data_IF_105873576072
#
_entry.id   IF_105873576072
#
_cell.length_a   1.000
_cell.length_b   1.000
_cell.length_c   1.000
_cell.angle_alpha   90.00
_cell.angle_beta   90.00
_cell.angle_gamma   90.00
#
_symmetry.space_group_name_H-M   'P 1'
#
loop_
_entity.id
_entity.type
_entity.pdbx_description
1 polymer ?
#
# COMPACT_ATOMS: atom_id res chain seq x y z
N UNK A 1 -3.99 24.37 8.00
CA UNK A 1 -4.46 22.96 8.06
C UNK A 1 -4.40 22.38 6.50
N UNK A 2 -3.97 23.12 5.27
CA UNK A 2 -4.95 23.03 4.27
C UNK A 2 -3.53 23.17 3.00
N UNK A 3 -2.51 23.41 3.40
CA UNK A 3 -0.88 23.87 2.81
C UNK A 3 -0.57 22.92 1.85
N UNK A 4 -0.38 21.50 3.04
CA UNK A 4 0.44 20.24 2.60
C UNK A 4 -0.02 19.43 1.68
N UNK A 5 -1.42 19.34 1.29
CA UNK A 5 -2.14 18.15 0.79
C UNK A 5 -1.30 17.89 -0.77
N UNK A 6 -1.24 18.61 -1.38
CA UNK A 6 -0.37 18.65 -2.65
C UNK A 6 0.97 18.00 -2.55
N UNK A 7 1.73 18.37 -1.80
CA UNK A 7 3.05 18.04 -1.19
C UNK A 7 2.75 16.80 -0.83
N UNK A 8 2.30 16.58 0.38
CA UNK A 8 2.19 14.98 0.82
C UNK A 8 1.63 14.09 -0.56
N UNK A 9 0.65 14.36 -1.23
CA UNK A 9 0.07 13.86 -2.64
C UNK A 9 1.43 13.30 -3.37
N UNK A 10 2.24 14.59 -3.67
CA UNK A 10 3.45 14.24 -4.68
C UNK A 10 4.43 13.46 -3.45
N UNK A 11 4.12 13.23 -2.46
CA UNK A 11 5.63 12.19 -1.92
C UNK A 11 5.08 10.85 -1.70
N UNK A 12 3.50 10.69 -1.96
CA UNK A 12 2.58 9.54 -2.26
C UNK A 12 2.85 8.75 -3.37
N UNK A 13 2.64 9.89 -4.10
CA UNK A 13 2.74 9.65 -5.88
C UNK A 13 4.40 8.42 -6.15
N UNK A 14 5.65 9.28 -5.87
CA UNK A 14 6.94 9.15 -5.38
C UNK A 14 7.31 7.86 -5.02
N UNK A 15 6.18 7.64 -3.37
CA UNK A 15 6.77 6.20 -2.99
C UNK A 15 5.84 5.67 -3.62
N UNK A 16 4.49 5.65 -4.38
CA UNK A 16 4.41 4.34 -5.08
C UNK A 16 4.53 3.70 -6.35
N UNK A 17 5.08 4.85 -7.43
CA UNK A 17 5.45 4.76 -8.56
C UNK A 17 7.37 4.22 -8.23
N UNK A 18 7.96 4.49 -6.98
CA UNK A 18 9.24 3.75 -6.56
C UNK A 18 8.88 2.25 -6.42
N UNK A 19 8.06 1.82 -6.49
CA UNK A 19 7.80 0.43 -5.47
C UNK A 19 7.67 -0.87 -7.07
N UNK A 20 7.41 -0.41 -8.44
CA UNK A 20 8.21 -0.99 -9.51
C UNK A 20 9.75 -1.38 -9.41
N UNK A 21 10.16 -0.33 -10.21
CA UNK A 21 12.04 -0.38 -10.51
C UNK A 21 12.51 -0.76 -8.74
N UNK A 22 11.58 -0.74 -7.56
CA UNK A 22 12.66 -1.74 -6.72
C UNK A 22 12.45 -3.21 -6.65
N UNK A 23 11.51 -3.41 -7.43
CA UNK A 23 11.25 -4.96 -7.83
C UNK A 23 11.78 -5.80 -8.71
N UNK A 24 12.41 -4.76 -9.95
CA UNK A 24 12.59 -4.68 -11.64
C UNK A 24 13.85 -4.04 -11.91
N UNK A 25 14.21 -3.18 -11.50
CA UNK A 25 15.59 -2.62 -11.87
C UNK A 25 17.15 -3.11 -11.45
N UNK A 26 17.87 -2.93 -12.36
CA UNK A 26 19.02 -3.42 -12.19
C UNK A 26 19.60 -2.66 -10.62
N UNK A 27 20.39 -3.75 -9.72
CA UNK A 27 21.59 -3.14 -9.00
C UNK A 27 22.00 -1.71 -9.61
N UNK A 28 21.80 -0.41 -8.68
CA UNK A 28 22.27 0.37 -9.21
C UNK A 28 23.89 0.01 -8.92
N UNK A 29 24.49 -0.64 -7.92
CA UNK A 29 25.80 -0.51 -7.50
C UNK A 29 26.52 -1.86 -8.74
N UNK A 30 25.58 -2.58 -9.33
CA UNK A 30 25.81 -3.60 -9.77
C UNK A 30 26.88 -3.39 -11.65
N UNK A 31 27.73 -2.99 -11.54
CA UNK A 31 28.75 -2.57 -12.38
C UNK A 31 28.26 -2.99 -14.26
N UNK A 32 27.56 -4.69 -13.78
CA UNK A 32 27.20 -5.22 -15.01
C UNK A 32 26.18 -5.12 -15.43
N UNK A 33 25.51 -4.22 -14.63
CA UNK A 33 23.89 -3.80 -14.55
C UNK A 33 23.05 -5.19 -14.86
N UNK A 34 23.45 -6.32 -14.50
CA UNK A 34 22.33 -7.49 -14.66
C UNK A 34 20.87 -7.12 -14.24
N UNK A 35 20.44 -7.61 -15.21
CA UNK A 35 18.60 -7.64 -14.59
C UNK A 35 18.58 -7.89 -13.36
N UNK A 36 17.42 -7.71 -13.05
CA UNK A 36 16.97 -7.93 -11.86
C UNK A 36 15.05 -8.16 -11.70
N UNK A 37 15.09 -9.06 -10.76
CA UNK A 37 13.55 -9.64 -10.90
C UNK A 37 13.58 -10.24 -8.96
N UNK A 38 12.71 -9.27 -8.36
CA UNK A 38 12.42 -9.91 -6.97
C UNK A 38 11.99 -11.53 -7.00
N UNK A 39 12.15 -12.40 -6.29
CA UNK A 39 11.19 -13.83 -6.05
C UNK A 39 10.34 -13.69 -5.14
N UNK A 40 10.78 -12.62 -3.86
CA UNK A 40 9.95 -12.23 -3.04
C UNK A 40 9.68 -10.87 -2.13
N UNK A 41 8.70 -10.53 -2.41
CA UNK A 41 8.57 -8.53 -1.47
C UNK A 41 8.30 -8.93 0.28
N UNK A 42 9.02 -8.36 0.45
CA UNK A 42 8.78 -8.13 2.39
C UNK A 42 8.37 -6.31 2.17
N UNK A 43 7.59 -5.67 2.71
CA UNK A 43 6.80 -4.42 2.69
C UNK A 43 6.31 -4.08 3.75
N UNK A 44 6.35 -2.69 3.95
CA UNK A 44 5.35 -2.09 5.18
C UNK A 44 3.87 -1.65 4.28
N UNK A 45 2.56 -2.00 4.75
CA UNK A 45 1.57 -1.11 4.19
C UNK A 45 1.71 0.08 3.57
N UNK A 46 2.26 1.20 4.05
CA UNK A 46 2.14 2.80 3.86
C UNK A 46 2.88 3.03 2.26
N UNK A 47 3.56 1.76 1.68
CA UNK A 47 3.59 2.40 0.11
C UNK A 47 2.91 2.08 -0.76
N UNK A 48 1.99 1.11 -0.54
CA UNK A 48 0.36 0.88 -1.56
C UNK A 48 0.88 0.45 -2.70
N UNK A 49 1.73 -0.12 -3.42
CA UNK A 49 2.06 -0.12 -4.88
C UNK A 49 2.59 -1.65 -4.95
N UNK A 50 3.02 -2.48 -3.34
CA UNK A 50 3.77 -3.32 -3.49
C UNK A 50 2.76 -5.12 -3.93
N UNK A 51 1.56 -4.84 -3.20
CA UNK A 51 0.49 -5.65 -3.66
C UNK A 51 0.11 -5.43 -4.93
N UNK A 52 0.35 -4.46 -6.00
CA UNK A 52 0.27 -4.38 -7.21
C UNK A 52 1.74 -4.89 -8.01
N UNK A 53 2.45 -4.92 -7.45
CA UNK A 53 3.86 -5.19 -7.83
C UNK A 53 4.17 -7.13 -8.07
N UNK A 54 3.78 -7.47 -6.41
CA UNK A 54 3.40 -9.04 -6.50
C UNK A 54 2.36 -9.58 -7.51
N UNK A 55 1.27 -9.10 -7.34
CA UNK A 55 0.57 -9.55 -8.48
C UNK A 55 1.32 -9.65 -10.03
N UNK A 56 1.79 -8.78 -10.50
CA UNK A 56 2.33 -8.38 -11.53
C UNK A 56 3.48 -9.51 -11.78
N UNK A 57 4.43 -9.41 -10.79
CA UNK A 57 5.28 -10.41 -10.88
C UNK A 57 4.85 -12.44 -10.49
N UNK A 58 3.72 -11.98 -9.76
CA UNK A 58 3.63 -13.20 -9.39
C UNK A 58 4.39 -14.07 -8.59
N UNK A 59 4.63 -13.48 -7.42
CA UNK A 59 5.76 -13.58 -5.83
C UNK A 59 4.72 -13.38 -5.01
N UNK A 60 5.67 -13.99 -3.97
CA UNK A 60 4.92 -14.03 -2.43
C UNK A 60 5.47 -12.55 -2.01
N UNK A 61 4.31 -12.32 -1.03
CA UNK A 61 4.27 -11.04 -0.59
C UNK A 61 4.29 -11.43 0.95
N UNK A 62 5.06 -10.48 1.91
CA UNK A 62 5.06 -10.35 3.27
C UNK A 62 5.04 -8.61 3.58
N UNK A 63 4.36 -8.62 4.54
CA UNK A 63 3.62 -7.12 4.79
C UNK A 63 3.26 -7.51 6.09
N UNK A 64 4.76 -6.07 6.74
CA UNK A 64 4.96 -6.14 8.34
C UNK A 64 5.20 -4.49 8.23
N UNK A 65 5.01 -4.45 9.68
CA UNK A 65 4.87 -3.04 10.49
C UNK A 65 4.95 -3.11 12.05
N UNK A 66 6.08 -1.77 12.52
CA UNK A 66 5.94 -1.58 13.80
C UNK A 66 4.64 -1.36 14.43
N UNK A 67 3.48 -0.69 13.54
CA UNK A 67 2.41 -0.61 14.28
C UNK A 67 0.99 -1.07 13.71
N UNK A 68 -0.10 -1.25 14.62
CA UNK A 68 -1.09 -2.07 13.65
C UNK A 68 -1.27 -1.46 13.07
N UNK A 69 -2.16 -1.74 11.88
CA UNK A 69 -2.21 -1.87 10.21
C UNK A 69 -3.54 -2.71 10.09
N UNK A 70 -3.86 -3.77 10.90
CA UNK A 70 -4.61 -4.83 10.39
C UNK A 70 -5.80 -4.44 11.42
N UNK A 71 -6.85 -4.55 10.93
CA UNK A 71 -8.44 -4.36 11.42
C UNK A 71 -8.35 -5.37 12.98
N UNK A 72 -9.06 -4.16 13.82
CA UNK A 72 -8.49 -5.25 15.64
C UNK A 72 -10.12 -4.24 16.65
N UNK A 73 -10.31 -4.97 17.10
CA UNK A 73 -11.02 -4.91 18.28
C UNK A 73 -10.39 -3.86 19.62
N UNK A 74 -9.35 -4.26 19.82
CA UNK A 74 -8.04 -4.44 20.79
C UNK A 74 -7.71 -2.67 20.79
N UNK A 75 -7.34 -1.80 19.67
CA UNK A 75 -6.69 -0.49 19.78
C UNK A 75 -7.48 0.48 18.23
N UNK A 76 -7.58 1.98 18.27
CA UNK A 76 -7.58 1.92 17.15
C UNK A 76 -6.54 2.12 16.43
N UNK A 77 -7.37 2.44 14.80
CA UNK A 77 -6.32 2.58 13.98
C UNK A 77 -5.14 3.92 14.14
N UNK A 78 -3.95 4.38 14.23
CA UNK A 78 -3.26 5.14 14.48
C UNK A 78 -3.24 6.51 13.72
N UNK A 79 -4.10 6.36 13.10
CA UNK A 79 -4.54 7.88 11.89
C UNK A 79 -6.01 7.86 12.57
N UNK A 80 -6.68 7.10 12.92
CA UNK A 80 -8.11 8.07 13.49
C UNK A 80 -8.26 8.98 14.17
N UNK A 81 -7.32 9.32 15.21
CA UNK A 81 -7.24 10.20 16.21
C UNK A 81 -8.21 10.07 17.10
N UNK A 82 -9.05 8.70 17.46
CA UNK A 82 -9.73 8.05 18.50
C UNK A 82 -8.72 7.54 19.42
N UNK A 83 -8.97 8.20 21.00
CA UNK A 83 -8.36 7.84 21.97
C UNK A 83 -8.47 6.32 22.43
N UNK A 84 -7.40 5.51 22.93
CA UNK A 84 -7.22 4.47 23.44
C UNK A 84 -8.52 4.53 24.69
N UNK A 85 -9.04 3.34 25.15
CA UNK A 85 -9.82 3.58 26.58
C UNK A 85 -9.48 2.14 26.70
N UNK A 86 -8.37 1.27 26.59
CA UNK A 86 -7.66 0.29 27.25
C UNK A 86 -8.86 -1.07 27.53
N UNK A 87 -9.88 -1.54 26.35
CA UNK A 87 -10.89 -2.10 26.32
C UNK A 87 -10.87 -2.69 24.94
N UNK A 88 -11.36 -3.69 24.80
CA UNK A 88 -12.47 -4.23 23.40
C UNK A 88 -13.40 -3.78 22.40
N UNK A 89 -13.39 -3.06 21.62
CA UNK A 89 -14.49 -1.96 21.39
C UNK A 89 -14.68 -2.32 19.54
N UNK A 90 -15.62 -2.25 19.16
CA UNK A 90 -16.18 -2.39 18.07
C UNK A 90 -15.79 -0.99 17.00
N UNK A 91 -15.68 0.29 17.56
CA UNK A 91 -15.48 1.27 17.26
C UNK A 91 -13.78 1.43 16.87
N UNK A 92 -13.06 0.65 17.38
CA UNK A 92 -11.79 0.63 17.20
C UNK A 92 -11.66 0.00 16.38
N UNK A 93 -12.54 -1.41 15.56
CA UNK A 93 -12.26 -2.46 14.45
C UNK A 93 -12.79 -0.91 13.10
N UNK A 94 -13.75 -0.58 13.19
CA UNK A 94 -14.59 0.23 12.10
C UNK A 94 -13.42 1.76 11.95
N UNK A 95 -12.60 2.20 12.45
CA UNK A 95 -11.58 3.36 12.49
C UNK A 95 -10.49 2.59 11.14
N UNK A 96 -9.95 1.13 11.47
CA UNK A 96 -9.26 0.59 10.85
C UNK A 96 -9.94 0.53 9.08
N UNK A 97 -11.41 0.64 9.07
CA UNK A 97 -11.96 0.21 7.73
C UNK A 97 -11.87 1.61 7.40
N UNK A 98 -12.37 2.60 8.24
CA UNK A 98 -12.44 3.90 7.49
C UNK A 98 -11.73 4.60 7.35
N UNK A 99 -10.41 4.34 7.88
CA UNK A 99 -9.52 5.17 7.49
C UNK A 99 -8.20 4.70 6.52
N UNK A 100 -8.75 3.30 6.41
CA UNK A 100 -8.14 2.62 4.63
C UNK A 100 -8.95 3.32 3.40
N UNK A 101 -10.50 3.16 3.71
CA UNK A 101 -11.21 3.62 2.81
C UNK A 101 -10.57 5.54 2.41
N UNK A 102 -10.56 6.19 3.21
CA UNK A 102 -9.67 7.64 3.01
C UNK A 102 -8.46 7.72 2.66
N UNK A 103 -7.95 6.95 2.94
CA UNK A 103 -6.17 6.61 2.50
C UNK A 103 -6.73 6.13 0.65
N UNK A 104 -7.21 5.07 0.42
CA UNK A 104 -7.56 4.46 -1.02
C UNK A 104 -8.24 5.75 -1.24
N UNK A 105 -9.08 6.60 -1.05
CA UNK A 105 -9.80 7.36 -2.05
C UNK A 105 -8.80 8.54 -2.56
N UNK A 106 -7.59 9.06 -1.43
CA UNK A 106 -6.28 9.55 -2.01
C UNK A 106 -5.23 9.13 -3.42
N UNK A 107 -5.50 7.67 -3.46
CA UNK A 107 -4.20 7.36 -3.97
C UNK A 107 -4.31 6.15 -5.01
N UNK A 108 -5.75 6.08 -5.75
CA UNK A 108 -6.61 5.15 -6.13
C UNK A 108 -5.87 5.27 -7.77
N UNK A 109 -6.19 7.13 -7.84
CA UNK A 109 -5.34 7.20 -9.80
C UNK A 109 -4.36 6.99 -9.45
N UNK A 110 -3.39 7.45 -8.75
CA UNK A 110 -2.00 7.00 -8.71
C UNK A 110 -1.84 5.33 -8.70
N UNK A 111 -2.19 4.48 -8.31
CA UNK A 111 -2.31 3.36 -8.36
C UNK A 111 -3.12 2.56 -9.29
N UNK A 112 -3.67 3.48 -9.96
CA UNK A 112 -4.22 2.52 -11.68
C UNK A 112 -2.93 3.30 -12.70
N UNK A 113 -2.62 4.46 -12.34
CA UNK A 113 -1.47 4.61 -13.11
C UNK A 113 -0.58 3.59 -13.03
N UNK A 114 0.38 3.34 -11.93
CA UNK A 114 0.87 2.09 -11.93
C UNK A 114 0.74 0.93 -12.70
N UNK A 115 -0.72 0.56 -11.95
CA UNK A 115 -1.15 -0.92 -12.83
C UNK A 115 -1.34 -0.37 -14.08
N UNK A 116 -1.88 0.18 -15.07
CA UNK A 116 -1.46 0.18 -16.51
C UNK A 116 -0.50 0.78 -17.06
N UNK A 117 0.24 1.45 -16.56
CA UNK A 117 1.20 2.36 -17.24
C UNK A 117 2.48 1.45 -17.02
N UNK A 118 2.83 0.81 -15.89
CA UNK A 118 3.97 -0.19 -16.05
C UNK A 118 3.55 -1.43 -15.16
N UNK A 119 2.72 -2.16 -14.54
CA UNK A 119 2.42 -3.38 -14.60
C UNK A 119 1.86 -4.52 -15.81
N UNK A 120 0.97 -3.50 -16.96
CA UNK A 120 0.05 -4.03 -17.68
C UNK A 120 -0.82 -4.57 -17.24
N UNK A 121 -1.56 -4.12 -15.77
CA UNK A 121 -2.62 -4.66 -15.22
C UNK A 121 -3.98 -3.76 -15.15
N UNK A 122 -5.13 -4.89 -15.28
CA UNK A 122 -6.15 -4.37 -15.05
C UNK A 122 -6.21 -2.94 -14.39
N UNK A 123 -6.73 -1.58 -14.35
CA UNK A 123 -7.07 -0.54 -13.53
C UNK A 123 -8.26 -1.38 -12.42
N UNK A 124 -8.02 -0.83 -11.19
CA UNK A 124 -8.75 -1.18 -10.45
C UNK A 124 -10.36 -0.35 -10.33
N UNK A 125 -11.46 -0.77 -10.38
CA UNK A 125 -13.06 -0.76 -10.23
C UNK A 125 -13.22 0.71 -8.72
N UNK A 126 -14.14 1.47 -9.12
CA UNK A 126 -15.14 2.12 -8.33
C UNK A 126 -15.42 1.14 -7.07
N UNK A 127 -14.61 1.34 -6.11
CA UNK A 127 -14.94 0.46 -4.79
C UNK A 127 -13.99 -0.88 -4.68
N UNK A 128 -13.18 -0.80 -5.36
CA UNK A 128 -12.17 -2.04 -5.30
C UNK A 128 -10.96 -1.18 -4.77
N UNK A 129 -10.42 -2.12 -3.13
CA UNK A 129 -9.07 -1.41 -2.50
C UNK A 129 -8.17 -2.64 -2.88
N UNK A 130 -6.48 -1.85 -2.43
CA UNK A 130 -6.19 -2.71 -2.35
C UNK A 130 -6.23 -3.63 -1.05
N UNK A 131 -7.01 -3.81 0.06
CA UNK A 131 -7.00 -4.70 0.74
C UNK A 131 -7.83 -5.92 0.33
N UNK A 132 -8.96 -5.62 -0.79
CA UNK A 132 -9.46 -6.55 -1.40
C UNK A 132 -8.66 -7.75 -2.44
N UNK A 133 -7.79 -6.97 -2.65
CA UNK A 133 -6.90 -7.68 -3.65
C UNK A 133 -6.12 -8.83 -2.90
N UNK A 134 -5.41 -8.30 -1.46
CA UNK A 134 -5.14 -9.52 -0.17
C UNK A 134 -6.15 -10.08 0.45
N UNK A 135 -7.34 -9.76 0.16
CA UNK A 135 -8.64 -11.30 0.28
C UNK A 135 -9.20 -12.23 -0.73
N UNK A 136 -8.40 -11.75 -2.25
CA UNK A 136 -8.32 -12.77 -3.08
C UNK A 136 -8.00 -14.05 -3.51
N UNK A 137 -6.40 -13.60 -2.29
CA UNK A 137 -5.09 -14.50 -3.09
C UNK A 137 -5.03 -15.66 -1.75
N UNK A 138 -6.09 -15.04 -0.80
CA UNK A 138 -5.95 -15.76 0.83
C UNK A 138 -7.07 -17.12 0.90
#
# INVERSE_FOLDING_TARGET
>A
MTKDVPEQRAMLSEIILSTWPACTAPDPEDPLKRGFRADAIISNPPVYGHVHCAEALNVPLHIMFPQPWSPTKAFPHPLSGLPYHGHWCKENYYSYLVVDKFLWLGIQDIVNELRVARLGLPPLRLGEHGGDLLNRYR
#
